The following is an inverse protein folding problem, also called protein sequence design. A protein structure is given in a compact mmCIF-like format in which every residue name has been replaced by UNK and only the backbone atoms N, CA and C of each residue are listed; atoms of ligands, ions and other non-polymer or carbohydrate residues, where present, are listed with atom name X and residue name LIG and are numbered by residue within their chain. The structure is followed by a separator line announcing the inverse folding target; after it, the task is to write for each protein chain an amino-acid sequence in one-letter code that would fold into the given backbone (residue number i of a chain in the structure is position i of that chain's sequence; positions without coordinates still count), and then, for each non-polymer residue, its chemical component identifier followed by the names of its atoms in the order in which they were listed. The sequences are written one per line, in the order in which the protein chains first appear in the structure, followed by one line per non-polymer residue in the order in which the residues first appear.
data_IF_022702273715
#
_entry.id   IF_022702273715
#
_cell.length_a   1.000
_cell.length_b   1.000
_cell.length_c   1.000
_cell.angle_alpha   90.00
_cell.angle_beta   90.00
_cell.angle_gamma   90.00
#
_symmetry.space_group_name_H-M   'P 1'
#
loop_
_entity.id
_entity.type
_entity.pdbx_description
1 polymer ?
#
# COMPACT_ATOMS: atom_id res chain seq x y z
N UNK A 1 -38.00 -19.00 8.62
CA UNK A 1 -36.53 -19.24 7.73
C UNK A 1 -36.54 -20.62 6.91
N UNK A 2 -36.98 -20.60 5.67
CA UNK A 2 -36.59 -21.73 4.70
C UNK A 2 -35.55 -21.79 4.00
N UNK A 3 -35.31 -23.20 4.09
CA UNK A 3 -34.36 -22.94 2.60
C UNK A 3 -33.37 -22.14 1.85
N UNK A 4 -34.72 -21.21 1.44
CA UNK A 4 -34.72 -20.80 0.15
C UNK A 4 -33.86 -19.30 0.41
N UNK A 5 -34.00 -19.32 2.27
CA UNK A 5 -33.93 -17.71 2.31
C UNK A 5 -32.10 -18.09 3.30
N UNK A 6 -31.41 -19.54 3.16
CA UNK A 6 -30.42 -19.42 3.47
C UNK A 6 -29.22 -19.89 2.43
N UNK A 7 -29.46 -20.33 1.28
CA UNK A 7 -28.87 -19.88 0.18
C UNK A 7 -29.11 -18.75 -0.66
N UNK A 8 -29.50 -17.87 -0.40
CA UNK A 8 -29.75 -16.72 -0.74
C UNK A 8 -28.18 -15.35 0.66
N UNK A 9 -27.91 -16.14 1.45
CA UNK A 9 -26.76 -15.50 2.40
C UNK A 9 -25.19 -16.34 2.07
N UNK A 10 -25.97 -17.77 1.38
CA UNK A 10 -24.38 -18.13 1.20
C UNK A 10 -23.50 -17.56 -0.38
N UNK A 11 -24.36 -17.50 -0.77
CA UNK A 11 -24.02 -17.12 -2.35
C UNK A 11 -23.25 -15.67 -2.85
N UNK A 12 -23.48 -14.46 -1.60
CA UNK A 12 -23.49 -12.81 -2.06
C UNK A 12 -21.86 -13.05 -1.57
N UNK A 13 -21.24 -13.62 -0.40
CA UNK A 13 -20.22 -13.10 0.24
C UNK A 13 -18.71 -13.17 -1.10
N UNK A 14 -19.35 -14.49 -1.51
CA UNK A 14 -18.13 -15.01 -1.86
C UNK A 14 -17.54 -13.92 -2.81
N UNK A 15 -18.76 -13.42 -3.87
CA UNK A 15 -18.02 -12.55 -5.53
C UNK A 15 -17.53 -11.20 -4.66
N UNK A 16 -17.08 -10.73 -3.57
CA UNK A 16 -16.78 -9.64 -3.54
C UNK A 16 -15.40 -10.03 -3.24
N UNK A 17 -15.15 -11.09 -2.54
CA UNK A 17 -13.44 -11.69 -2.37
C UNK A 17 -12.57 -11.66 -3.52
N UNK A 18 -13.59 -11.93 -4.40
CA UNK A 18 -12.96 -12.53 -5.83
C UNK A 18 -12.66 -11.09 -7.03
N UNK A 19 -13.91 -10.48 -6.39
CA UNK A 19 -13.24 -9.19 -7.30
C UNK A 19 -12.22 -7.72 -6.55
N UNK A 20 -11.59 -8.51 -5.68
CA UNK A 20 -10.52 -8.08 -5.29
C UNK A 20 -9.64 -8.15 -5.46
N UNK A 21 -9.15 -9.53 -5.21
CA UNK A 21 -7.74 -10.15 -6.12
C UNK A 21 -7.87 -10.20 -6.98
N UNK A 22 -8.93 -9.38 -8.00
CA UNK A 22 -8.61 -9.35 -9.49
C UNK A 22 -7.26 -8.61 -9.64
N UNK A 23 -7.61 -7.06 -8.76
CA UNK A 23 -6.74 -5.81 -8.54
C UNK A 23 -5.70 -6.28 -7.97
N UNK A 24 -4.88 -7.44 -7.33
CA UNK A 24 -3.77 -8.13 -6.74
C UNK A 24 -2.65 -8.75 -7.25
N UNK A 25 -3.71 -9.57 -8.41
CA UNK A 25 -2.89 -10.65 -9.06
C UNK A 25 -1.34 -10.12 -10.01
N UNK A 26 -1.35 -8.80 -9.98
CA UNK A 26 -0.52 -8.33 -11.12
C UNK A 26 1.16 -8.17 -9.59
N UNK A 27 0.58 -7.91 -8.68
CA UNK A 27 1.36 -7.54 -7.72
C UNK A 27 1.71 -8.73 -6.37
N UNK A 28 0.97 -9.47 -6.39
CA UNK A 28 1.02 -10.78 -4.98
C UNK A 28 -0.10 -11.69 -4.93
N UNK A 29 0.79 -12.96 -5.32
CA UNK A 29 0.10 -13.81 -5.05
C UNK A 29 0.56 -15.68 -4.27
N UNK A 30 0.30 -15.41 -3.26
CA UNK A 30 0.65 -17.07 -2.03
C UNK A 30 0.73 -17.95 -2.85
N UNK A 31 2.50 -18.58 -2.50
CA UNK A 31 2.99 -19.43 -3.62
C UNK A 31 2.43 -20.86 -2.97
N UNK A 32 2.41 -20.53 -1.28
CA UNK A 32 2.10 -21.93 -0.43
C UNK A 32 0.73 -21.62 -0.05
N UNK A 33 0.34 -20.68 -0.16
CA UNK A 33 -0.80 -20.53 0.28
C UNK A 33 -1.20 -20.88 2.32
N UNK A 34 0.06 -19.91 3.22
CA UNK A 34 0.04 -19.95 4.05
C UNK A 34 -0.90 -18.53 4.55
N UNK A 35 -1.45 -18.73 5.52
CA UNK A 35 -2.53 -18.21 6.22
C UNK A 35 -1.91 -16.23 6.31
N UNK A 36 -0.47 -16.11 6.44
CA UNK A 36 -0.06 -14.96 7.25
C UNK A 36 0.21 -14.48 5.85
N UNK A 37 0.93 -14.60 4.35
CA UNK A 37 0.60 -14.25 3.37
C UNK A 37 -0.87 -14.37 2.57
N UNK A 38 -1.29 -15.16 2.57
CA UNK A 38 -3.04 -14.94 2.32
C UNK A 38 -3.37 -14.08 2.66
N UNK A 39 -3.73 -13.46 3.80
CA UNK A 39 -4.10 -11.81 4.33
C UNK A 39 -3.08 -11.03 3.52
N UNK A 40 -2.15 -10.89 3.59
CA UNK A 40 -1.20 -10.43 2.65
C UNK A 40 -1.47 -9.51 1.86
N UNK A 41 -1.61 -10.57 1.01
CA UNK A 41 -2.60 -10.95 -0.26
C UNK A 41 -3.54 -9.95 -0.45
N UNK A 42 -4.99 -10.16 0.57
CA UNK A 42 -5.88 -9.59 0.51
C UNK A 42 -5.59 -8.07 0.59
N UNK A 43 -4.88 -8.09 1.67
CA UNK A 43 -4.23 -6.68 1.77
C UNK A 43 -3.92 -5.74 0.40
N UNK A 44 -2.98 -6.23 0.01
CA UNK A 44 -2.53 -5.80 -1.27
C UNK A 44 -3.41 -5.79 -2.45
N UNK A 45 -4.27 -6.43 -2.55
CA UNK A 45 -5.28 -6.11 -3.70
C UNK A 45 -6.39 -5.47 -3.11
N UNK A 46 -6.09 -5.07 -2.00
CA UNK A 46 -7.47 -4.00 -1.52
C UNK A 46 -6.50 -2.78 -1.61
N UNK A 47 -5.57 -2.70 -1.68
CA UNK A 47 -4.63 -1.32 -1.30
C UNK A 47 -4.31 -1.39 -3.36
N UNK A 48 -4.22 -1.77 -3.78
CA UNK A 48 -4.24 -2.25 -5.59
C UNK A 48 -5.87 -1.27 -6.26
N UNK A 49 -6.48 -1.77 -5.68
CA UNK A 49 -8.11 -1.75 -5.84
C UNK A 49 -8.24 -0.25 -5.46
N UNK A 50 -7.79 -0.02 -4.22
CA UNK A 50 -8.21 1.57 -3.58
C UNK A 50 -7.35 2.33 -4.26
N UNK A 51 -5.99 2.01 -4.86
CA UNK A 51 -5.35 3.11 -5.71
C UNK A 51 -6.23 3.23 -7.04
N UNK A 52 -6.33 2.48 -7.76
CA UNK A 52 -7.02 2.20 -8.48
C UNK A 52 -8.45 3.61 -8.67
N UNK A 53 -9.32 2.94 -7.85
CA UNK A 53 -10.59 3.58 -7.60
C UNK A 53 -10.16 5.64 -7.16
N UNK A 54 -8.96 5.70 -6.34
CA UNK A 54 -8.88 7.29 -6.11
C UNK A 54 -8.38 7.33 -7.13
N UNK A 55 -7.70 7.12 -8.11
CA UNK A 55 -7.32 7.48 -9.17
C UNK A 55 -8.00 8.03 -10.24
N UNK A 56 -9.01 7.09 -10.34
CA UNK A 56 -10.34 7.51 -11.41
C UNK A 56 -11.07 8.16 -10.82
N UNK A 57 -11.34 8.46 -9.69
CA UNK A 57 -12.28 9.49 -9.15
C UNK A 57 -11.44 10.99 -9.52
N UNK A 58 -10.30 11.44 -8.96
CA UNK A 58 -9.48 12.18 -9.60
C UNK A 58 -9.44 12.51 -10.60
N UNK A 59 -9.24 11.66 -11.51
CA UNK A 59 -9.36 11.76 -13.26
C UNK A 59 -10.77 12.30 -13.61
N UNK A 60 -12.05 11.97 -12.82
CA UNK A 60 -13.41 12.00 -13.07
C UNK A 60 -13.85 13.82 -12.76
N UNK A 61 -13.02 14.07 -11.37
CA UNK A 61 -13.44 15.01 -10.98
C UNK A 61 -12.47 16.42 -12.02
N UNK A 62 -11.90 16.10 -12.29
CA UNK A 62 -10.65 16.90 -13.26
C UNK A 62 -11.03 17.20 -14.72
N UNK A 63 -12.04 15.91 -14.91
CA UNK A 63 -12.77 16.21 -16.17
C UNK A 63 -13.68 16.83 -16.00
N UNK A 64 -14.77 16.83 -14.87
CA UNK A 64 -16.34 17.75 -14.56
C UNK A 64 -15.35 19.56 -14.63
N UNK A 65 -14.05 19.54 -14.02
CA UNK A 65 -13.49 20.94 -13.80
C UNK A 65 -13.31 21.41 -14.78
N UNK A 66 -13.11 20.43 -15.71
CA UNK A 66 -12.44 21.25 -17.08
C UNK A 66 -13.85 21.22 -18.14
N UNK A 67 -15.01 20.30 -18.29
CA UNK A 67 -15.92 20.79 -18.83
C UNK A 67 -16.79 21.82 -18.47
N UNK A 68 -16.51 21.85 -17.01
CA UNK A 68 -17.30 23.36 -15.93
C UNK A 68 -16.91 24.81 -16.80
N UNK A 69 -15.40 24.80 -16.90
CA UNK A 69 -14.65 25.64 -17.75
C UNK A 69 -15.36 25.76 -18.96
N UNK A 70 -15.16 25.07 -19.95
CA UNK A 70 -15.74 25.33 -21.27
C UNK A 70 -16.83 25.81 -21.32
N UNK A 71 -17.76 25.04 -20.35
CA UNK A 71 -19.49 25.92 -20.59
C UNK A 71 -19.50 27.02 -20.02
N UNK A 72 -18.86 27.13 -18.99
CA UNK A 72 -19.04 28.20 -18.49
C UNK A 72 -19.62 28.37 -17.25
N UNK A 73 -19.99 26.88 -16.76
CA UNK A 73 -21.17 26.87 -16.01
C UNK A 73 -20.93 27.42 -15.03
N UNK A 74 -19.50 27.14 -14.25
CA UNK A 74 -19.23 27.86 -13.02
C UNK A 74 -19.26 29.36 -12.46
N UNK A 75 -19.58 29.98 -13.93
CA UNK A 75 -19.75 31.82 -13.85
C UNK A 75 -20.76 32.01 -13.15
N UNK A 76 -20.81 33.10 -11.64
CA UNK A 76 -21.38 33.56 -11.20
C UNK A 76 -21.82 35.08 -11.51
N UNK A 77 -22.76 35.33 -12.22
CA UNK A 77 -22.85 37.07 -12.52
C UNK A 77 -22.15 37.94 -11.28
N UNK A 78 -21.43 38.79 -11.94
CA UNK A 78 -20.74 40.28 -10.93
C UNK A 78 -19.54 39.18 -10.02
N UNK A 79 -19.26 37.85 -10.16
CA UNK A 79 -18.45 37.53 -9.28
C UNK A 79 -17.61 36.06 -10.30
N UNK A 80 -17.30 37.13 -11.45
CA UNK A 80 -16.58 35.90 -12.57
C UNK A 80 -15.25 35.79 -12.11
N UNK A 81 -14.52 36.84 -11.85
CA UNK A 81 -13.06 37.03 -11.37
C UNK A 81 -13.08 35.88 -10.75
N UNK A 82 -13.77 35.72 -9.16
CA UNK A 82 -13.54 34.95 -7.82
C UNK A 82 -13.99 33.53 -8.68
N UNK A 83 -14.99 33.61 -9.57
CA UNK A 83 -15.39 32.23 -9.93
C UNK A 83 -14.50 31.38 -10.81
N UNK A 84 -13.56 31.87 -11.74
CA UNK A 84 -12.63 31.54 -12.36
C UNK A 84 -11.56 31.01 -11.34
N UNK A 85 -11.37 32.06 -10.45
CA UNK A 85 -9.84 31.65 -9.87
C UNK A 85 -10.85 30.50 -9.06
N UNK A 86 -11.47 30.35 -8.03
CA UNK A 86 -12.10 29.08 -7.08
C UNK A 86 -11.49 27.83 -8.11
N UNK A 87 -12.15 27.90 -9.51
CA UNK A 87 -12.16 26.28 -10.26
C UNK A 87 -10.65 25.98 -10.91
N UNK A 88 -9.81 27.44 -10.83
CA UNK A 88 -8.06 27.07 -11.04
C UNK A 88 -7.76 27.16 -9.53
N UNK A 89 -8.27 27.43 -8.35
CA UNK A 89 -7.36 26.72 -7.20
C UNK A 89 -8.16 25.21 -7.04
N UNK A 90 -9.46 25.27 -7.17
CA UNK A 90 -9.86 23.63 -6.95
C UNK A 90 -9.08 22.13 -8.00
N UNK A 91 -8.85 22.85 -9.74
CA UNK A 91 -8.30 22.05 -9.83
C UNK A 91 -6.70 21.54 -10.24
N UNK A 92 -6.08 22.36 -9.16
CA UNK A 92 -4.35 22.84 -8.90
C UNK A 92 -4.55 21.75 -8.03
N UNK A 93 -5.44 21.95 -6.59
CA UNK A 93 -5.53 21.28 -5.65
C UNK A 93 -5.90 19.53 -5.68
N UNK A 94 -6.72 19.26 -6.61
CA UNK A 94 -6.84 17.73 -7.17
C UNK A 94 -6.06 17.02 -7.57
N UNK A 95 -5.45 17.80 -9.02
CA UNK A 95 -4.24 17.29 -9.74
C UNK A 95 -2.95 17.35 -9.06
N UNK A 96 -2.58 18.12 -7.79
CA UNK A 96 -1.11 18.34 -6.86
C UNK A 96 -1.77 17.23 -5.59
N UNK A 97 -2.14 18.08 -4.82
CA UNK A 97 -1.91 17.65 -3.19
C UNK A 97 -3.02 16.69 -2.98
N UNK A 98 -3.95 16.35 -3.39
CA UNK A 98 -4.84 15.22 -3.65
C UNK A 98 -4.23 14.12 -3.87
N UNK A 99 -3.96 14.07 -5.57
CA UNK A 99 -3.28 13.14 -6.10
C UNK A 99 -2.17 12.49 -5.43
N UNK A 100 -1.19 13.27 -4.39
CA UNK A 100 0.48 13.27 -4.17
C UNK A 100 -0.31 12.54 -2.34
N UNK A 101 -1.36 13.17 -2.05
CA UNK A 101 -1.54 12.14 -0.90
C UNK A 101 -2.15 11.28 -0.68
N UNK A 102 -2.53 10.88 -1.56
CA UNK A 102 -3.60 9.63 -2.11
C UNK A 102 -2.31 8.28 -2.64
N UNK A 103 -1.89 8.85 -3.16
CA UNK A 103 -0.57 8.24 -3.34
C UNK A 103 0.83 7.62 -2.20
N UNK A 104 1.06 8.39 -1.48
CA UNK A 104 1.80 8.51 -0.16
C UNK A 104 0.68 8.20 0.94
N UNK A 105 -0.43 8.09 1.26
CA UNK A 105 -1.32 6.67 1.65
C UNK A 105 -1.00 5.71 1.50
N UNK A 106 -1.21 5.00 0.10
CA UNK A 106 -0.84 3.65 -0.20
C UNK A 106 0.38 3.56 0.22
N UNK A 107 1.27 3.86 -0.18
CA UNK A 107 3.14 3.85 0.27
C UNK A 107 2.55 3.21 1.95
N UNK A 108 2.08 4.20 2.66
CA UNK A 108 2.27 4.07 4.31
C UNK A 108 1.60 3.19 4.44
N UNK A 109 0.26 2.76 4.03
CA UNK A 109 -0.48 1.45 4.35
C UNK A 109 0.22 0.25 3.62
N UNK A 110 0.95 0.22 2.43
CA UNK A 110 1.66 -0.78 2.08
C UNK A 110 3.02 -1.33 3.06
N UNK A 111 3.48 -0.16 3.53
CA UNK A 111 4.53 -0.68 4.24
C UNK A 111 4.01 -1.02 5.81
N UNK A 112 2.81 -0.53 6.21
CA UNK A 112 2.16 -1.19 7.40
C UNK A 112 1.58 -2.68 7.19
N UNK A 113 0.96 -3.13 5.86
CA UNK A 113 0.94 -4.37 5.64
C UNK A 113 1.89 -5.35 5.57
N UNK A 114 2.76 -5.18 5.14
CA UNK A 114 4.27 -5.84 5.00
C UNK A 114 4.78 -5.53 6.62
N UNK A 115 5.01 -4.71 7.20
CA UNK A 115 5.45 -5.18 9.07
C UNK A 115 4.31 -6.05 9.56
N UNK A 116 3.12 -5.71 9.48
CA UNK A 116 1.95 -6.81 9.75
C UNK A 116 2.33 -8.12 9.91
N UNK A 117 2.68 -8.57 8.50
CA UNK A 117 3.24 -9.45 7.74
C UNK A 117 4.56 -10.38 8.66
N UNK A 118 5.45 -9.55 8.79
CA UNK A 118 6.58 -9.29 9.51
C UNK A 118 6.58 -9.81 11.07
N UNK A 119 5.82 -8.84 11.71
CA UNK A 119 5.06 -9.70 13.10
C UNK A 119 4.39 -11.08 13.31
N UNK A 120 3.99 -11.61 12.06
CA UNK A 120 3.39 -12.61 12.29
C UNK A 120 4.37 -13.72 11.83
N UNK A 121 5.62 -13.60 11.32
CA UNK A 121 6.56 -14.75 10.95
C UNK A 121 7.59 -13.89 12.18
N UNK A 122 7.39 -13.14 12.98
CA UNK A 122 8.10 -13.58 14.23
C UNK A 122 7.38 -13.95 16.00
N UNK A 123 7.13 -15.59 15.62
CA UNK A 123 6.46 -15.87 16.27
C UNK A 123 6.99 -16.74 17.80
N UNK A 124 8.39 -16.93 17.02
CA UNK A 124 9.46 -17.50 18.65
C UNK A 124 9.13 -17.08 19.62
N UNK A 125 9.64 -17.71 20.88
CA UNK A 125 9.48 -16.87 22.34
C UNK A 125 10.78 -15.93 22.47
N UNK A 126 10.37 -15.09 23.27
CA UNK A 126 11.39 -13.69 22.62
C UNK A 126 11.25 -12.69 21.78
N UNK A 127 10.36 -12.84 21.08
CA UNK A 127 10.20 -11.74 19.58
C UNK A 127 9.24 -10.96 20.26
N UNK A 128 8.56 -11.10 21.38
CA UNK A 128 7.73 -10.05 21.60
C UNK A 128 8.10 -8.45 21.81
N UNK A 129 9.33 -7.90 22.16
CA UNK A 129 10.23 -6.81 21.95
C UNK A 129 9.98 -6.32 20.36
N UNK A 130 10.69 -7.60 19.51
CA UNK A 130 10.38 -6.90 17.96
C UNK A 130 9.24 -6.41 17.54
N UNK A 131 7.98 -7.18 17.53
CA UNK A 131 6.56 -6.26 17.45
C UNK A 131 6.63 -4.80 17.70
N UNK A 132 7.13 -4.04 18.33
CA UNK A 132 7.31 -2.95 18.60
C UNK A 132 8.28 -2.23 17.72
N UNK A 133 9.19 -3.12 17.56
CA UNK A 133 10.08 -2.50 16.39
C UNK A 133 9.62 -1.95 14.93
N UNK A 134 10.84 -1.16 14.57
CA UNK A 134 10.67 -0.92 13.45
C UNK A 134 11.28 -2.37 11.91
N UNK A 135 10.22 -1.60 10.59
CA UNK A 135 10.12 -2.48 9.71
C UNK A 135 12.08 -3.19 9.25
N UNK A 136 12.64 -2.41 9.44
CA UNK A 136 14.17 -2.40 9.16
C UNK A 136 15.03 -3.74 10.17
N UNK A 137 14.56 -3.49 11.13
CA UNK A 137 14.65 -4.42 12.62
C UNK A 137 14.23 -5.35 12.22
N UNK A 138 13.10 -5.63 12.13
CA UNK A 138 12.19 -7.07 12.01
C UNK A 138 12.79 -7.53 10.95
N UNK A 139 13.15 -7.42 9.57
CA UNK A 139 13.40 -7.77 8.59
C UNK A 139 14.92 -8.61 8.53
N UNK A 140 16.13 -7.98 9.72
CA UNK A 140 17.35 -8.35 10.23
C UNK A 140 17.52 -9.51 10.58
N UNK A 141 16.25 -9.20 11.33
CA UNK A 141 16.16 -10.80 12.78
C UNK A 141 15.64 -11.37 11.83
N UNK A 142 14.68 -11.74 11.16
CA UNK A 142 14.10 -12.77 10.30
C UNK A 142 15.14 -13.34 8.89
N UNK A 143 15.82 -12.28 8.43
CA UNK A 143 16.76 -12.51 7.41
C UNK A 143 18.03 -13.57 7.93
N UNK A 144 18.34 -12.89 9.10
CA UNK A 144 19.43 -13.43 10.10
C UNK A 144 19.08 -15.21 10.50
N UNK A 145 17.66 -15.29 10.89
CA UNK A 145 17.43 -16.40 11.11
C UNK A 145 17.14 -17.47 10.22
N UNK A 146 16.47 -16.84 9.00
CA UNK A 146 16.73 -17.74 7.92
C UNK A 146 17.88 -17.68 7.60
N UNK A 147 19.05 -17.72 7.62
CA UNK A 147 20.50 -17.31 7.06
C UNK A 147 20.48 -18.53 5.82
N UNK A 148 20.77 -18.33 4.94
CA UNK A 148 21.26 -19.12 3.40
C UNK A 148 19.92 -19.06 2.75
N UNK A 149 19.23 -18.80 2.81
CA UNK A 149 17.23 -18.94 2.49
C UNK A 149 16.49 -17.67 1.79
N UNK A 150 17.30 -16.17 2.01
CA UNK A 150 16.92 -15.11 2.07
C UNK A 150 17.70 -14.04 1.21
N UNK A 151 18.08 -13.85 -0.01
CA UNK A 151 18.44 -13.22 -0.45
C UNK A 151 18.53 -11.12 0.41
N UNK A 152 19.16 -11.19 1.44
CA UNK A 152 19.66 -10.08 1.94
C UNK A 152 19.58 -8.94 1.84
N UNK A 153 20.17 -8.73 0.23
CA UNK A 153 20.39 -7.63 0.07
C UNK A 153 19.36 -7.22 -0.85
N UNK A 154 18.87 -7.77 -1.87
CA UNK A 154 17.63 -7.66 -2.00
C UNK A 154 16.53 -7.32 -1.25
N UNK A 155 16.12 -7.89 -0.25
CA UNK A 155 15.37 -7.63 0.74
C UNK A 155 15.89 -6.30 1.49
N UNK A 156 17.07 -5.73 1.72
CA UNK A 156 16.90 -4.82 2.36
C UNK A 156 16.77 -3.61 1.18
N UNK A 157 17.38 -3.89 0.06
CA UNK A 157 17.23 -2.43 -1.21
C UNK A 157 15.35 -2.14 -1.18
N UNK A 158 14.50 -2.72 -1.38
CA UNK A 158 13.42 -3.04 -1.14
C UNK A 158 13.02 -2.11 0.05
N UNK A 159 13.35 -2.52 1.69
CA UNK A 159 12.95 -1.92 2.51
C UNK A 159 13.19 -0.58 2.55
N UNK A 160 14.64 -0.40 2.64
CA UNK A 160 15.43 1.30 2.44
C UNK A 160 14.48 1.76 1.56
N UNK A 161 14.19 1.74 0.36
CA UNK A 161 13.52 2.46 -0.30
C UNK A 161 12.02 2.88 0.55
N UNK A 162 11.07 1.86 0.83
CA UNK A 162 9.87 2.01 1.36
C UNK A 162 10.08 2.88 2.45
N UNK A 163 11.20 2.67 3.33
CA UNK A 163 11.37 3.42 4.73
C UNK A 163 11.42 5.24 4.41
N UNK A 164 12.25 5.48 3.24
CA UNK A 164 12.95 6.14 3.24
C UNK A 164 11.38 7.03 2.54
N UNK A 165 10.63 6.42 1.65
CA UNK A 165 9.68 7.05 1.18
C UNK A 165 8.36 7.55 2.05
N UNK A 166 8.42 6.47 2.85
CA UNK A 166 7.27 6.82 4.29
C UNK A 166 7.90 7.95 5.42
N UNK A 167 9.14 7.83 5.25
CA UNK A 167 9.48 8.86 6.45
C UNK A 167 9.23 10.19 5.50
N UNK A 168 9.92 10.06 4.07
CA UNK A 168 9.49 11.55 2.95
C UNK A 168 8.48 11.91 3.00
N UNK A 169 6.88 11.34 3.19
CA UNK A 169 5.58 11.43 3.06
C UNK A 169 5.29 12.01 4.36
N UNK A 170 5.72 11.55 5.37
CA UNK A 170 5.25 11.75 7.42
C UNK A 170 5.92 13.16 7.66
N UNK A 171 7.01 13.98 6.48
CA UNK A 171 7.65 14.80 6.84
C UNK A 171 6.68 15.78 6.14
N UNK A 172 6.37 15.69 5.05
CA UNK A 172 5.81 16.42 3.94
C UNK A 172 4.37 16.56 4.44
N UNK A 173 3.75 15.67 4.90
CA UNK A 173 2.46 15.93 5.47
C UNK A 173 2.38 16.81 7.23
N UNK A 174 3.36 16.61 7.67
CA UNK A 174 3.75 17.10 9.19
C UNK A 174 4.07 18.62 8.80
N UNK A 175 4.99 19.44 7.97
CA UNK A 175 5.75 20.10 7.69
C UNK A 175 4.39 21.26 7.90
N UNK A 176 4.36 22.23 9.08
CA UNK A 176 5.34 22.78 10.13
C UNK A 176 6.55 23.83 9.91
N UNK A 177 6.53 23.88 8.51
CA UNK A 177 7.44 25.46 8.46
C UNK A 177 6.72 26.63 7.83
N UNK A 178 7.01 27.19 8.63
CA UNK A 178 6.18 29.45 8.47
C UNK A 178 5.80 29.66 7.55
N UNK A 179 4.23 29.61 7.49
CA UNK A 179 3.41 30.36 6.65
C UNK A 179 3.62 31.44 5.96
N UNK A 180 4.84 31.88 5.83
CA UNK A 180 5.91 33.09 5.14
C UNK A 180 5.93 33.31 4.11
N UNK A 181 6.62 31.77 3.49
CA UNK A 181 6.88 31.91 2.31
C UNK A 181 6.37 30.82 1.38
N UNK A 182 4.54 30.89 0.90
CA UNK A 182 4.29 29.98 0.29
C UNK A 182 4.41 31.04 -1.18
N UNK A 183 5.61 30.96 -1.91
CA UNK A 183 5.61 30.88 -3.10
C UNK A 183 6.29 30.23 -4.32
N UNK A 184 6.24 28.83 -3.47
CA UNK A 184 6.20 27.66 -3.72
C UNK A 184 6.06 26.27 -3.35
N UNK A 185 5.02 25.63 -3.94
CA UNK A 185 4.37 24.53 -3.51
C UNK A 185 5.36 23.37 -3.06
N UNK A 186 5.27 23.10 -1.97
CA UNK A 186 6.14 21.62 -2.04
C UNK A 186 6.35 20.61 -2.87
N UNK A 187 7.20 20.61 -3.35
CA UNK A 187 7.47 19.44 -4.50
C UNK A 187 7.25 18.17 -4.27
N UNK A 188 5.95 17.89 -4.29
CA UNK A 188 6.12 16.39 -3.86
C UNK A 188 6.22 15.32 -5.02
N UNK A 189 7.13 14.78 -4.97
CA UNK A 189 7.37 13.49 -5.85
C UNK A 189 7.00 12.00 -5.23
N UNK A 190 5.18 12.50 -5.15
CA UNK A 190 4.44 11.02 -4.47
C UNK A 190 3.64 10.94 -5.85
N UNK A 191 3.83 10.37 -6.46
CA UNK A 191 2.13 10.11 -7.95
C UNK A 191 1.65 8.37 -7.54
N UNK A 192 1.03 8.46 -8.82
CA UNK A 192 0.52 6.96 -9.29
C UNK A 192 1.69 6.34 -9.30
N UNK A 193 2.74 6.72 -9.96
CA UNK A 193 4.18 5.57 -10.01
C UNK A 193 4.51 5.33 -8.60
N UNK A 194 4.91 6.20 -7.97
CA UNK A 194 5.31 5.58 -6.52
C UNK A 194 4.27 4.77 -5.91
N UNK A 195 2.91 4.87 -5.91
CA UNK A 195 1.91 3.95 -5.27
C UNK A 195 2.24 2.48 -6.28
N UNK A 196 2.52 2.51 -7.21
CA UNK A 196 2.35 1.07 -8.54
C UNK A 196 4.18 0.48 -7.63
N UNK A 197 4.81 1.44 -7.45
CA UNK A 197 6.35 1.13 -6.94
C UNK A 197 6.49 0.16 -5.42
N UNK A 198 5.61 1.18 -4.57
CA UNK A 198 5.51 0.63 -3.75
C UNK A 198 4.75 -0.96 -3.52
N UNK A 199 3.60 -1.23 -4.21
CA UNK A 199 2.99 -1.87 -4.09
C UNK A 199 3.58 -3.45 -4.78
N UNK A 200 4.58 -2.88 -5.80
CA UNK A 200 5.92 -3.88 -6.45
C UNK A 200 6.59 -4.54 -5.41
N UNK A 201 7.20 -3.24 -4.65
CA UNK A 201 8.10 -3.48 -3.72
C UNK A 201 7.62 -4.18 -2.74
N UNK A 202 6.90 -4.23 -2.06
CA UNK A 202 6.04 -4.69 -0.84
C UNK A 202 5.89 -6.47 -1.73
N UNK A 203 5.49 -6.62 -2.60
CA UNK A 203 5.14 -8.24 -3.26
C UNK A 203 6.53 -8.41 -3.08
N UNK A 204 7.50 -8.00 -3.80
CA UNK A 204 9.32 -8.69 -3.96
C UNK A 204 9.52 -9.09 -3.04
N UNK A 205 9.52 -8.33 -1.59
CA UNK A 205 9.88 -8.26 -0.18
C UNK A 205 9.12 -9.22 0.28
N UNK A 206 7.67 -9.27 0.25
CA UNK A 206 6.95 -10.62 0.90
C UNK A 206 7.31 -11.74 0.03
N UNK A 207 7.72 -11.70 -1.40
CA UNK A 207 8.27 -13.23 -2.25
C UNK A 207 9.13 -13.54 -1.08
N UNK A 208 10.54 -13.04 -1.04
CA UNK A 208 11.83 -13.08 -0.61
C UNK A 208 11.06 -13.66 0.90
N UNK A 209 10.33 -13.45 1.51
CA UNK A 209 9.83 -13.72 2.77
C UNK A 209 9.09 -14.74 2.76
N UNK A 210 8.04 -15.32 2.15
CA UNK A 210 7.86 -16.29 1.77
C UNK A 210 8.67 -17.59 1.51
N UNK A 211 9.33 -17.55 0.95
CA UNK A 211 10.65 -18.50 0.24
C UNK A 211 11.60 -18.81 1.01
N UNK A 212 12.22 -17.89 1.85
CA UNK A 212 12.96 -17.66 3.04
C UNK A 212 12.51 -18.53 3.99
N UNK A 213 11.36 -18.56 3.96
CA UNK A 213 10.31 -19.40 5.37
C UNK A 213 10.06 -20.97 5.30
N UNK A 214 9.52 -20.63 3.76
CA UNK A 214 9.38 -22.05 3.28
C UNK A 214 10.65 -22.68 3.26
N UNK A 215 11.61 -22.43 3.26
CA UNK A 215 12.64 -23.21 2.94
C UNK A 215 13.07 -23.65 4.71
N UNK A 216 13.24 -22.53 5.46
CA UNK A 216 13.28 -22.82 6.91
C UNK A 216 12.78 -23.61 7.48
N UNK A 217 11.50 -24.04 7.08
CA UNK A 217 10.20 -24.77 7.38
C UNK A 217 10.73 -26.03 6.83
N UNK A 218 11.23 -26.45 5.71
CA UNK A 218 12.15 -28.17 5.24
C UNK A 218 13.22 -28.62 5.56
N UNK A 219 13.70 -27.45 6.13
CA UNK A 219 15.09 -27.75 6.75
C UNK A 219 15.08 -28.03 8.10
N UNK A 220 13.74 -27.39 8.75
CA UNK A 220 13.58 -28.09 10.58
C UNK A 220 13.37 -29.62 10.18
N UNK A 221 12.11 -29.75 9.02
CA UNK A 221 11.79 -31.32 8.82
C UNK A 221 12.73 -32.06 8.63
N UNK A 222 13.88 -31.89 7.81
CA UNK A 222 14.85 -32.88 7.66
C UNK A 222 15.76 -33.33 8.58
N UNK A 223 15.84 -32.33 9.74
CA UNK A 223 16.80 -32.54 10.81
C UNK A 223 15.77 -33.37 11.62
N UNK A 224 14.79 -33.26 12.25
CA UNK A 224 13.97 -33.74 13.39
C UNK A 224 13.63 -35.37 11.98
N UNK A 225 13.76 -35.87 11.16
CA UNK A 225 13.83 -37.01 10.66
C UNK A 225 15.26 -37.79 10.97
N UNK A 226 16.27 -37.09 10.98
CA UNK A 226 17.78 -37.43 11.22
C UNK A 226 17.93 -37.92 12.76
N UNK A 227 17.12 -37.91 13.54
CA UNK A 227 17.13 -38.34 14.99
C UNK A 227 17.22 -39.82 15.04
N UNK A 228 18.86 -40.38 15.56
CA UNK A 228 18.99 -41.72 15.91
C UNK A 228 18.18 -42.49 16.80
#
# INVERSE_FOLDING_TARGET
MTEAELERHEGDDTKDGWYLLAYGHEYFISRHNRIEFVDLEYRLSSLAWLRSKIAKSIDAELTELREARESGSHRVAGWEGESDMMLDESTYGLDTSTRQISAGVIVVAAVAALESLMNRLLDQPGDEDLHRAGLTRKARVLAERWQDTVDRQELEDHLSWLRERRNSFAHRLIDDVDSQWRSHPATWDFDDEAADEALERISAAAWLLEEGWEQHLASQRADARYVP
#
